data_IF_863412981023
#
_entry.id   IF_863412981023
#
_cell.length_a   1.000
_cell.length_b   1.000
_cell.length_c   1.000
_cell.angle_alpha   90.00
_cell.angle_beta   90.00
_cell.angle_gamma   90.00
#
_symmetry.space_group_name_H-M   'P 1'
#
loop_
_entity.id
_entity.type
_entity.pdbx_description
1 polymer ?
#
# COMPACT_ATOMS: atom_id res chain seq x y z
N UNK A 1 -52.56 -13.06 -41.70
CA UNK A 1 -50.62 -13.49 -42.44
C UNK A 1 -49.98 -12.93 -41.73
N UNK A 2 -49.54 -13.05 -40.15
CA UNK A 2 -48.22 -12.34 -39.60
C UNK A 2 -48.01 -13.79 -39.04
N UNK A 3 -46.26 -13.88 -39.29
CA UNK A 3 -45.75 -15.19 -39.14
C UNK A 3 -44.68 -13.83 -37.65
N UNK A 4 -44.30 -14.32 -36.34
CA UNK A 4 -43.08 -13.72 -35.56
C UNK A 4 -42.65 -14.98 -34.39
N UNK A 5 -41.67 -15.58 -34.98
CA UNK A 5 -40.46 -15.88 -34.16
C UNK A 5 -40.64 -16.34 -32.59
N UNK A 6 -39.77 -16.88 -32.53
CA UNK A 6 -39.07 -18.20 -31.63
C UNK A 6 -38.81 -17.07 -30.40
N UNK A 7 -39.53 -17.89 -29.25
CA UNK A 7 -38.96 -17.43 -28.24
C UNK A 7 -37.86 -18.33 -27.34
N UNK A 8 -36.61 -18.47 -27.04
CA UNK A 8 -35.60 -19.22 -26.77
C UNK A 8 -35.62 -19.21 -25.53
N UNK A 9 -35.61 -20.23 -24.51
CA UNK A 9 -35.83 -20.17 -23.23
C UNK A 9 -34.41 -20.60 -22.64
N UNK A 10 -33.79 -19.90 -21.84
CA UNK A 10 -32.56 -19.88 -21.44
C UNK A 10 -32.23 -20.64 -20.13
N UNK A 11 -31.76 -21.77 -20.21
CA UNK A 11 -31.71 -22.91 -19.01
C UNK A 11 -30.72 -22.06 -18.33
N UNK A 12 -30.92 -21.92 -16.49
CA UNK A 12 -29.56 -21.76 -16.00
C UNK A 12 -28.85 -22.85 -16.04
N UNK A 13 -27.35 -22.35 -15.88
CA UNK A 13 -26.80 -23.59 -15.61
C UNK A 13 -25.77 -23.15 -14.01
N UNK A 14 -26.74 -23.99 -13.14
CA UNK A 14 -26.03 -23.74 -11.55
C UNK A 14 -24.97 -24.92 -11.89
N UNK A 15 -23.91 -24.44 -11.24
CA UNK A 15 -22.39 -25.21 -10.86
C UNK A 15 -22.25 -24.91 -9.42
N UNK A 16 -22.61 -26.05 -8.42
CA UNK A 16 -22.49 -26.62 -7.23
C UNK A 16 -20.58 -26.27 -7.13
N UNK A 17 -20.29 -25.18 -6.44
CA UNK A 17 -18.66 -25.00 -5.83
C UNK A 17 -19.44 -25.68 -4.63
N UNK A 18 -18.49 -26.44 -4.93
CA UNK A 18 -18.11 -27.67 -3.31
C UNK A 18 -16.54 -27.08 -3.00
N UNK A 19 -16.64 -26.21 -2.11
CA UNK A 19 -15.59 -25.29 -1.39
C UNK A 19 -14.96 -26.83 -0.55
N UNK A 20 -13.43 -27.17 -0.46
CA UNK A 20 -12.52 -28.42 0.49
C UNK A 20 -12.52 -27.49 1.40
N UNK A 21 -12.07 -27.89 3.18
CA UNK A 21 -11.90 -27.96 3.58
C UNK A 21 -10.74 -27.36 4.21
N UNK A 22 -10.45 -25.46 4.22
CA UNK A 22 -8.89 -25.65 4.71
C UNK A 22 -8.40 -25.64 5.66
N UNK A 23 -8.19 -26.74 5.91
CA UNK A 23 -7.15 -26.48 7.59
C UNK A 23 -5.97 -26.30 7.22
N UNK A 24 -6.08 -24.71 7.66
CA UNK A 24 -4.62 -25.07 7.78
C UNK A 24 -3.85 -25.88 8.52
N UNK A 25 -3.02 -26.40 8.36
CA UNK A 25 -1.25 -27.23 8.53
C UNK A 25 -0.22 -26.10 8.65
N UNK A 26 -0.06 -25.33 9.65
CA UNK A 26 1.32 -24.37 10.12
C UNK A 26 2.52 -25.22 9.01
N UNK A 27 2.87 -24.48 8.13
CA UNK A 27 4.10 -25.28 7.28
C UNK A 27 5.32 -24.82 8.21
N UNK A 28 5.88 -25.43 9.10
CA UNK A 28 7.08 -25.41 9.45
C UNK A 28 8.06 -25.03 7.88
N UNK A 29 8.16 -23.79 7.94
CA UNK A 29 9.14 -23.62 7.10
C UNK A 29 10.65 -24.07 7.56
N UNK A 30 11.00 -24.95 7.81
CA UNK A 30 12.56 -25.59 7.64
C UNK A 30 13.49 -24.32 6.12
N UNK A 31 13.97 -23.19 7.16
CA UNK A 31 14.76 -22.99 6.16
C UNK A 31 15.45 -23.55 5.31
N UNK A 32 15.15 -23.45 3.49
CA UNK A 32 15.94 -24.56 2.60
C UNK A 32 17.73 -24.42 2.93
N UNK A 33 18.08 -23.73 3.68
CA UNK A 33 19.31 -23.68 3.84
C UNK A 33 20.02 -24.46 5.32
N UNK A 34 19.93 -25.31 6.06
CA UNK A 34 20.31 -26.12 7.06
C UNK A 34 21.16 -27.57 6.60
N UNK A 35 21.85 -27.56 5.58
CA UNK A 35 22.21 -28.57 5.18
C UNK A 35 23.61 -28.57 3.79
N UNK A 36 23.83 -27.44 4.49
CA UNK A 36 25.60 -27.52 3.53
C UNK A 36 26.38 -26.38 4.47
N UNK A 37 26.73 -27.77 5.72
CA UNK A 37 28.10 -27.61 6.02
C UNK A 37 28.57 -28.61 5.54
N UNK A 38 29.60 -28.25 4.39
CA UNK A 38 30.32 -28.80 3.55
C UNK A 38 31.68 -28.58 4.80
N UNK A 39 32.13 -29.64 4.89
CA UNK A 39 33.52 -29.73 5.71
C UNK A 39 34.36 -29.46 4.20
N UNK A 40 34.71 -28.28 3.51
CA UNK A 40 35.92 -28.27 2.70
C UNK A 40 37.23 -28.71 3.86
N UNK A 41 36.87 -29.83 3.74
CA UNK A 41 38.21 -30.60 3.71
C UNK A 41 38.98 -30.84 2.45
N UNK A 42 40.09 -29.51 2.72
CA UNK A 42 41.43 -29.11 1.10
C UNK A 42 42.54 -30.18 1.02
N UNK A 43 41.54 -31.21 0.27
CA UNK A 43 42.50 -32.08 -0.07
C UNK A 43 41.47 -33.05 -0.89
N UNK A 44 41.77 -32.45 -2.01
CA UNK A 44 41.54 -32.91 -3.79
C UNK A 44 41.25 -32.07 -4.87
N UNK A 45 42.53 -31.62 -4.97
CA UNK A 45 42.16 -30.44 -6.30
C UNK A 45 42.84 -31.00 -7.83
N UNK A 46 42.41 -32.72 -7.55
CA UNK A 46 42.80 -33.07 -8.92
C UNK A 46 41.58 -33.33 -9.90
N UNK A 47 40.51 -33.68 -9.26
CA UNK A 47 39.14 -33.93 -9.95
C UNK A 47 37.87 -33.09 -10.47
N UNK A 48 38.06 -31.94 -10.75
CA UNK A 48 37.29 -30.58 -11.81
C UNK A 48 37.41 -31.37 -12.64
N UNK A 49 36.75 -31.43 -13.43
CA UNK A 49 36.30 -32.44 -15.23
C UNK A 49 35.95 -30.78 -15.25
N UNK A 50 36.91 -30.81 -16.32
CA UNK A 50 37.36 -29.31 -17.36
C UNK A 50 36.07 -29.64 -18.28
N UNK A 51 34.92 -29.34 -17.96
CA UNK A 51 33.90 -29.50 -18.91
C UNK A 51 34.41 -28.98 -20.63
N UNK A 52 34.47 -29.57 -21.31
CA UNK A 52 35.02 -28.77 -23.10
C UNK A 52 33.62 -28.15 -23.47
N UNK A 53 33.86 -26.66 -23.84
CA UNK A 53 32.70 -25.78 -23.87
C UNK A 53 32.44 -26.22 -25.22
N UNK A 54 32.79 -26.84 -25.77
CA UNK A 54 32.20 -27.39 -27.25
C UNK A 54 31.08 -29.02 -27.30
N UNK A 55 31.29 -28.93 -26.14
CA UNK A 55 29.91 -29.72 -25.62
C UNK A 55 28.89 -29.83 -25.03
N UNK A 56 28.97 -28.39 -24.52
CA UNK A 56 27.54 -27.64 -24.36
C UNK A 56 28.10 -25.90 -24.75
N UNK A 57 27.78 -25.90 -25.70
CA UNK A 57 26.99 -24.41 -26.74
C UNK A 57 26.64 -23.36 -26.14
N UNK A 58 25.00 -24.06 -25.39
CA UNK A 58 23.87 -23.33 -25.17
C UNK A 58 24.17 -23.01 -23.29
N UNK A 59 25.33 -23.30 -22.55
CA UNK A 59 25.93 -22.90 -21.33
C UNK A 59 26.43 -21.56 -21.68
N UNK A 60 26.82 -21.27 -22.73
CA UNK A 60 28.13 -20.37 -23.54
C UNK A 60 27.57 -19.42 -24.35
N UNK A 61 26.76 -18.44 -23.95
CA UNK A 61 26.01 -17.44 -25.12
C UNK A 61 27.11 -16.93 -25.85
N UNK A 62 27.04 -16.48 -27.42
CA UNK A 62 27.94 -15.98 -28.25
C UNK A 62 28.60 -14.80 -28.09
N UNK A 63 29.73 -14.19 -28.26
CA UNK A 63 30.37 -12.86 -27.44
C UNK A 63 29.19 -11.82 -28.34
N UNK A 64 28.57 -12.11 -28.79
CA UNK A 64 27.70 -10.63 -29.28
C UNK A 64 26.51 -10.87 -28.09
N UNK A 65 25.98 -11.76 -27.61
CA UNK A 65 24.80 -11.38 -26.58
C UNK A 65 25.40 -11.43 -25.14
N UNK A 66 26.42 -11.08 -25.01
CA UNK A 66 27.49 -9.76 -23.85
C UNK A 66 27.05 -8.91 -23.59
N UNK A 67 26.63 -8.05 -24.62
CA UNK A 67 26.60 -6.60 -24.48
C UNK A 67 24.89 -6.49 -24.25
N UNK A 68 25.24 -7.18 -22.54
CA UNK A 68 23.98 -6.81 -22.22
C UNK A 68 23.70 -4.59 -22.00
N UNK A 69 22.54 -4.01 -22.25
CA UNK A 69 22.38 -2.81 -22.06
C UNK A 69 22.14 -3.14 -20.54
N UNK A 70 23.14 -2.71 -20.12
CA UNK A 70 23.61 -2.07 -18.51
C UNK A 70 23.00 -0.50 -18.17
N UNK A 71 23.14 -0.10 -19.34
CA UNK A 71 22.55 1.59 -19.23
C UNK A 71 21.23 1.86 -18.51
N UNK A 72 20.62 1.37 -18.64
CA UNK A 72 19.18 1.04 -18.01
C UNK A 72 19.35 0.84 -16.58
N UNK A 73 19.98 0.06 -15.96
CA UNK A 73 20.50 -0.28 -14.43
C UNK A 73 21.40 0.84 -14.07
N UNK A 74 22.49 0.65 -14.59
CA UNK A 74 24.14 1.50 -13.48
C UNK A 74 24.27 2.90 -14.57
N UNK A 75 23.99 3.71 -13.74
CA UNK A 75 24.80 4.96 -14.15
C UNK A 75 26.09 4.50 -14.22
N UNK A 76 26.90 5.02 -15.69
CA UNK A 76 28.41 4.55 -15.61
C UNK A 76 28.98 5.39 -14.62
N UNK A 77 28.72 6.23 -14.19
CA UNK A 77 29.40 7.53 -13.50
C UNK A 77 29.41 7.32 -11.86
N UNK A 78 28.40 6.30 -11.77
CA UNK A 78 28.39 5.99 -10.27
C UNK A 78 29.14 4.86 -9.51
N UNK A 79 30.16 5.85 -8.64
CA UNK A 79 31.19 5.25 -7.71
C UNK A 79 30.43 4.90 -6.26
N UNK A 80 30.27 3.46 -6.72
CA UNK A 80 29.47 2.89 -5.22
C UNK A 80 30.36 3.02 -3.79
N UNK A 81 29.86 4.08 -2.77
CA UNK A 81 30.24 3.68 -1.75
C UNK A 81 29.26 2.69 -1.04
N UNK A 82 30.36 1.95 0.03
CA UNK A 82 29.48 1.01 0.77
C UNK A 82 27.60 1.00 1.19
N UNK A 83 27.81 2.23 1.65
CA UNK A 83 26.81 2.80 2.54
C UNK A 83 25.32 3.39 2.09
N UNK A 84 25.44 3.45 0.39
CA UNK A 84 24.03 4.30 0.10
C UNK A 84 23.82 3.51 -1.26
N UNK A 85 23.51 2.24 -1.42
CA UNK A 85 22.37 1.21 -2.19
C UNK A 85 21.41 1.84 -2.65
N UNK A 86 20.47 3.42 -2.92
CA UNK A 86 19.32 3.68 -3.57
C UNK A 86 19.26 3.36 -4.51
N UNK A 87 18.56 2.38 -5.55
CA UNK A 87 18.53 2.26 -6.56
C UNK A 87 17.61 3.54 -7.59
N UNK A 88 17.70 3.69 -8.92
CA UNK A 88 17.76 4.70 -9.80
C UNK A 88 16.41 5.33 -9.80
N UNK A 89 15.35 3.79 -9.53
CA UNK A 89 14.05 4.34 -10.05
C UNK A 89 13.25 5.14 -8.41
N UNK A 90 14.40 4.24 -7.49
CA UNK A 90 13.70 4.95 -6.29
C UNK A 90 14.21 6.54 -5.99
N UNK A 91 15.34 6.93 -6.42
CA UNK A 91 16.01 8.20 -6.64
C UNK A 91 15.16 9.44 -7.71
N UNK A 92 14.47 8.90 -8.38
CA UNK A 92 13.57 9.75 -9.15
C UNK A 92 11.99 9.41 -8.58
N UNK A 93 11.55 8.51 -8.05
CA UNK A 93 10.14 8.31 -7.41
C UNK A 93 10.45 9.61 -5.83
N UNK A 94 11.76 9.50 -5.35
CA UNK A 94 11.56 10.51 -4.36
C UNK A 94 11.56 11.72 -4.74
N UNK A 95 12.13 12.51 -5.66
CA UNK A 95 11.99 13.81 -5.98
C UNK A 95 10.93 14.52 -6.06
N UNK A 96 9.82 14.27 -7.31
CA UNK A 96 8.48 14.77 -7.48
C UNK A 96 7.45 14.67 -6.42
N UNK A 97 7.52 13.07 -5.90
CA UNK A 97 6.82 13.17 -5.41
C UNK A 97 6.77 13.62 -3.94
N UNK A 98 7.57 13.51 -3.26
CA UNK A 98 8.25 13.92 -1.61
C UNK A 98 7.56 15.30 -1.64
N UNK A 99 8.04 16.18 -3.07
CA UNK A 99 7.94 17.69 -2.86
C UNK A 99 6.61 18.18 -2.90
N UNK A 100 5.80 16.84 -3.72
CA UNK A 100 4.18 17.13 -3.71
C UNK A 100 3.38 16.86 -1.72
N UNK A 101 3.72 15.97 -1.23
CA UNK A 101 3.98 15.35 0.16
C UNK A 101 4.42 16.62 1.02
N UNK A 102 5.15 17.11 0.59
CA UNK A 102 5.85 17.99 2.01
C UNK A 102 5.03 19.71 1.75
N UNK A 103 4.57 19.93 0.38
CA UNK A 103 3.69 20.98 -0.11
C UNK A 103 2.31 20.97 0.42
N UNK A 104 1.95 19.44 0.40
CA UNK A 104 0.56 19.04 1.30
C UNK A 104 0.04 19.36 2.81
N UNK A 105 1.83 19.02 3.19
CA UNK A 105 1.47 19.43 4.91
C UNK A 105 1.82 20.43 4.74
N UNK A 106 2.30 21.44 4.35
CA UNK A 106 2.63 22.85 4.50
C UNK A 106 1.22 23.46 4.76
N UNK A 107 0.71 23.36 3.24
CA UNK A 107 -0.50 23.58 2.67
C UNK A 107 -1.55 23.30 4.06
N UNK A 108 -1.71 21.89 4.31
CA UNK A 108 -2.44 21.51 5.05
C UNK A 108 -2.22 22.49 6.66
N UNK A 109 -1.26 22.95 7.14
CA UNK A 109 -1.11 23.83 8.08
C UNK A 109 -1.48 25.20 8.28
N UNK A 110 -0.93 25.53 7.10
CA UNK A 110 -1.65 26.70 6.54
C UNK A 110 -3.69 27.14 6.95
N UNK A 111 -3.52 26.32 6.41
CA UNK A 111 -5.45 26.32 6.54
C UNK A 111 -5.87 25.70 7.93
N UNK A 112 -5.38 24.82 8.81
CA UNK A 112 -5.49 24.66 9.92
C UNK A 112 -5.79 25.93 10.49
N UNK A 113 -4.23 26.97 10.77
CA UNK A 113 -4.22 28.29 11.12
C UNK A 113 -5.13 28.97 11.03
N UNK A 114 -5.30 29.20 9.51
CA UNK A 114 -6.37 30.51 9.23
C UNK A 114 -7.97 29.56 9.71
N UNK A 115 -8.46 28.23 10.06
CA UNK A 115 -9.19 27.46 10.56
C UNK A 115 -10.28 27.22 9.66
N UNK A 116 -9.65 27.55 7.84
CA UNK A 116 -10.43 27.14 6.98
C UNK A 116 -10.57 25.25 6.85
N UNK A 117 -9.55 24.81 6.90
CA UNK A 117 -10.04 23.21 7.06
C UNK A 117 -9.82 22.70 8.68
N UNK A 118 -10.47 22.24 9.62
CA UNK A 118 -11.09 21.95 10.89
C UNK A 118 -11.34 20.34 10.78
N UNK A 119 -11.15 19.59 11.77
CA UNK A 119 -11.08 18.38 12.21
C UNK A 119 -12.93 18.24 12.55
N UNK A 120 -13.65 19.35 12.99
CA UNK A 120 -14.53 19.27 12.71
C UNK A 120 -15.68 19.67 11.78
N UNK A 121 -15.15 20.29 10.75
CA UNK A 121 -15.41 21.22 9.49
C UNK A 121 -15.70 19.11 8.66
N UNK A 122 -14.28 18.66 8.70
CA UNK A 122 -14.75 17.32 8.31
C UNK A 122 -15.57 16.20 8.48
N UNK A 123 -15.62 16.34 9.99
CA UNK A 123 -16.43 15.59 10.79
C UNK A 123 -18.26 15.72 10.77
N UNK A 124 -18.47 17.08 10.61
CA UNK A 124 -19.68 17.36 10.09
C UNK A 124 -19.74 17.06 8.76
N UNK A 125 -18.86 17.04 7.61
CA UNK A 125 -18.97 16.55 6.45
C UNK A 125 -19.34 15.58 5.95
N UNK A 126 -18.76 14.13 7.16
CA UNK A 126 -19.23 12.91 7.14
C UNK A 126 -19.92 12.32 7.79
N UNK A 127 -20.56 13.44 8.76
CA UNK A 127 -22.11 12.89 9.33
C UNK A 127 -23.02 13.13 8.18
N UNK A 128 -22.96 14.51 7.45
CA UNK A 128 -23.65 15.23 6.41
C UNK A 128 -23.65 13.74 5.07
N UNK A 129 -22.87 13.38 4.97
CA UNK A 129 -22.80 12.31 4.17
C UNK A 129 -23.23 10.60 4.81
N UNK A 130 -23.58 10.90 5.90
CA UNK A 130 -24.73 9.38 6.79
C UNK A 130 -23.62 8.23 6.77
N UNK A 131 -22.42 8.93 7.25
CA UNK A 131 -21.77 8.05 7.98
C UNK A 131 -21.95 7.57 9.33
N UNK A 132 -21.30 6.52 9.77
CA UNK A 132 -22.25 5.99 11.04
C UNK A 132 -20.65 6.26 12.13
N UNK A 133 -20.49 6.07 13.11
CA UNK A 133 -19.67 5.65 14.03
C UNK A 133 -18.36 6.77 13.59
N UNK A 134 -18.68 8.03 13.52
CA UNK A 134 -17.53 9.18 13.42
C UNK A 134 -16.89 9.07 14.90
N UNK A 135 -15.77 8.75 14.36
CA UNK A 135 -14.49 9.47 15.93
C UNK A 135 -13.29 10.64 15.50
N UNK A 136 -13.41 11.65 16.43
CA UNK A 136 -12.20 12.40 15.83
C UNK A 136 -11.06 12.21 17.40
N UNK A 137 -9.83 11.41 16.38
CA UNK A 137 -8.66 11.47 17.44
C UNK A 137 -7.70 12.35 17.33
N UNK A 138 -7.10 12.92 18.47
CA UNK A 138 -6.09 13.62 18.73
C UNK A 138 -4.78 12.96 18.93
N UNK A 139 -3.61 13.01 18.17
CA UNK A 139 -2.29 12.59 17.36
C UNK A 139 -1.27 13.23 17.64
N UNK A 140 -1.67 15.26 18.00
CA UNK A 140 -0.74 15.52 17.63
C UNK A 140 1.03 15.51 18.66
N UNK A 141 0.47 15.13 19.89
CA UNK A 141 1.22 14.59 21.08
C UNK A 141 1.78 13.15 20.85
N UNK A 142 1.46 12.58 19.91
CA UNK A 142 1.92 10.56 19.13
C UNK A 142 3.05 10.54 17.66
N UNK A 143 2.44 11.79 17.37
CA UNK A 143 2.76 11.46 15.98
C UNK A 143 3.17 12.59 15.08
N UNK A 144 4.70 12.76 15.09
CA UNK A 144 4.84 14.38 13.82
C UNK A 144 4.25 14.67 12.33
N UNK A 145 3.84 13.62 11.70
CA UNK A 145 3.54 13.82 10.43
C UNK A 145 1.78 14.04 10.34
N UNK A 146 1.12 13.84 11.38
CA UNK A 146 -0.54 13.96 11.46
C UNK A 146 -0.86 14.48 13.24
N UNK A 147 -2.03 15.75 12.70
CA UNK A 147 -2.61 16.35 13.70
C UNK A 147 -3.89 15.83 14.42
N UNK A 148 -4.47 15.50 13.31
CA UNK A 148 -6.12 14.63 13.84
C UNK A 148 -6.30 13.49 12.73
N UNK A 149 -6.74 12.35 13.68
CA UNK A 149 -7.41 11.29 12.74
C UNK A 149 -8.53 11.05 13.31
N UNK A 150 -9.29 11.22 11.87
CA UNK A 150 -10.51 10.73 11.80
C UNK A 150 -11.18 9.24 11.28
N UNK A 151 -12.04 8.27 12.37
CA UNK A 151 -12.08 7.20 11.93
C UNK A 151 -13.90 7.53 12.05
N UNK A 152 -14.19 7.05 10.34
CA UNK A 152 -15.44 6.54 10.23
C UNK A 152 -16.08 5.07 9.45
N UNK A 153 -17.01 4.82 9.92
CA UNK A 153 -17.51 3.53 9.14
C UNK A 153 -19.23 3.75 8.61
N UNK A 154 -19.09 2.69 7.61
CA UNK A 154 -20.57 2.50 7.18
C UNK A 154 -21.13 1.37 6.68
N UNK A 155 -22.19 0.97 7.36
CA UNK A 155 -22.93 -0.22 6.75
C UNK A 155 -23.70 -0.61 5.29
N UNK A 156 -23.12 0.58 4.83
CA UNK A 156 -23.92 0.07 3.13
C UNK A 156 -23.01 -0.52 2.01
N UNK A 157 -21.78 -0.89 2.51
CA UNK A 157 -20.51 -1.31 1.87
C UNK A 157 -19.27 -0.24 0.90
N UNK A 158 -18.68 -1.22 0.63
CA UNK A 158 -17.59 -0.43 -0.21
C UNK A 158 -17.64 0.43 -0.67
N UNK A 159 -18.51 0.08 -2.13
CA UNK A 159 -18.58 1.34 -3.01
C UNK A 159 -19.73 2.51 -2.93
N UNK A 160 -20.41 2.76 -1.55
CA UNK A 160 -20.43 3.26 -0.79
C UNK A 160 -19.54 4.24 -0.23
N UNK A 161 -18.70 3.86 0.36
CA UNK A 161 -17.28 4.26 0.72
C UNK A 161 -16.53 4.84 -0.21
N UNK A 162 -15.97 4.54 -1.17
CA UNK A 162 -15.90 5.44 -2.46
C UNK A 162 -16.55 6.35 -2.65
N UNK A 163 -17.95 6.47 -3.10
CA UNK A 163 -18.71 7.62 -3.37
C UNK A 163 -18.38 8.91 -2.50
N UNK A 164 -18.54 8.54 -1.23
CA UNK A 164 -18.11 9.20 0.27
C UNK A 164 -16.58 10.13 -0.38
N UNK A 165 -15.87 9.11 -0.02
CA UNK A 165 -14.44 9.57 -0.35
C UNK A 165 -14.16 10.45 -1.19
N UNK A 166 -15.11 9.92 -2.72
CA UNK A 166 -14.36 10.72 -3.81
C UNK A 166 -15.46 12.33 -3.94
N UNK A 167 -16.56 12.26 -2.82
CA UNK A 167 -17.10 13.79 -2.31
C UNK A 167 -16.54 14.20 -1.62
N UNK A 168 -16.02 13.96 -0.35
CA UNK A 168 -14.79 14.57 0.48
C UNK A 168 -13.94 14.77 -0.48
N UNK A 169 -12.96 14.22 -0.97
CA UNK A 169 -11.75 14.38 -1.87
C UNK A 169 -12.20 15.59 -3.05
N UNK A 170 -13.16 16.09 -3.58
CA UNK A 170 -13.79 16.73 -4.25
C UNK A 170 -14.07 18.32 -3.40
N UNK A 171 -14.86 18.25 -2.43
CA UNK A 171 -14.66 19.00 -1.65
C UNK A 171 -13.96 19.61 -0.67
N UNK A 172 -12.45 19.17 -0.49
CA UNK A 172 -11.11 19.31 -0.06
C UNK A 172 -10.38 19.70 -0.52
N UNK A 173 -10.17 19.34 -2.02
CA UNK A 173 -9.54 19.66 -3.30
C UNK A 173 -9.59 21.26 -3.65
N UNK A 174 -10.84 21.53 -3.32
CA UNK A 174 -11.60 23.23 -3.46
C UNK A 174 -10.96 24.10 -2.49
N UNK A 175 -10.71 23.33 -1.51
CA UNK A 175 -10.40 24.38 -0.22
C UNK A 175 -8.81 24.06 -0.39
N UNK A 176 -8.30 22.92 -0.67
CA UNK A 176 -6.42 22.59 -0.37
C UNK A 176 -5.35 23.60 -1.31
N UNK A 177 -6.29 23.66 -2.65
CA UNK A 177 -6.04 23.73 -3.87
C UNK A 177 -5.03 22.43 -4.33
N UNK A 178 -4.87 22.01 -3.36
CA UNK A 178 -4.03 20.57 -3.48
C UNK A 178 -5.08 19.77 -4.06
N UNK A 179 -4.19 18.02 -4.71
CA UNK A 179 -5.05 16.69 -4.92
C UNK A 179 -4.50 16.26 -3.06
N UNK A 180 -5.56 15.77 -3.02
CA UNK A 180 -5.52 15.16 -1.42
C UNK A 180 -4.96 13.87 -1.95
N UNK A 181 -4.44 13.05 -1.16
CA UNK A 181 -3.95 11.33 -1.88
C UNK A 181 -5.21 10.06 -0.90
N UNK A 182 -5.55 9.45 -1.78
CA UNK A 182 -6.76 8.52 -1.65
C UNK A 182 -6.04 7.23 -1.67
N UNK A 183 -5.90 6.20 -0.24
CA UNK A 183 -5.54 4.94 -1.22
C UNK A 183 -7.36 4.04 -0.53
N UNK A 184 -6.54 2.54 -1.28
CA UNK A 184 -8.01 1.68 -1.39
C UNK A 184 -9.25 1.99 -2.27
N UNK A 185 -8.95 2.49 -3.30
CA UNK A 185 -9.87 2.89 -4.01
C UNK A 185 -10.57 1.82 -4.78
N UNK A 186 -9.08 0.79 -4.98
CA UNK A 186 -9.77 -0.57 -6.58
C UNK A 186 -10.02 -1.66 -5.34
N UNK A 187 -9.35 -1.93 -3.87
CA UNK A 187 -9.34 -2.84 -3.51
C UNK A 187 -10.27 -3.55 -2.82
N UNK A 188 -11.53 -3.22 -3.34
CA UNK A 188 -12.98 -3.41 -2.47
C UNK A 188 -11.94 -4.35 -1.38
N UNK A 189 -11.06 -3.36 -0.16
CA UNK A 189 -10.83 -3.97 1.41
C UNK A 189 -11.84 -3.41 2.30
N UNK A 190 -12.68 -2.72 2.36
CA UNK A 190 -13.40 -2.12 3.19
C UNK A 190 -12.99 -1.28 3.94
N UNK A 191 -11.63 -0.98 3.49
CA UNK A 191 -11.07 0.07 4.01
C UNK A 191 -10.44 1.48 3.27
N UNK A 192 -10.40 2.47 3.06
CA UNK A 192 -10.26 3.66 2.42
C UNK A 192 -9.59 4.47 3.14
N UNK A 193 -8.29 5.12 3.06
CA UNK A 193 -7.52 6.10 3.61
C UNK A 193 -7.65 7.16 2.77
N UNK A 194 -7.81 8.54 3.28
CA UNK A 194 -7.04 9.97 2.73
C UNK A 194 -6.91 10.45 3.47
N UNK A 195 -5.25 11.17 2.74
CA UNK A 195 -4.31 12.11 3.32
C UNK A 195 -4.66 13.48 3.03
N UNK A 196 -5.04 14.08 3.95
CA UNK A 196 -4.55 15.53 3.67
C UNK A 196 -3.46 16.58 4.27
N UNK A 197 -2.73 15.52 4.60
CA UNK A 197 -1.50 16.42 5.31
C UNK A 197 -1.12 16.30 6.85
N UNK A 198 -2.21 16.79 7.39
CA UNK A 198 -1.92 17.08 9.04
C UNK A 198 -3.45 15.91 9.49
N UNK A 199 -4.41 15.73 8.70
CA UNK A 199 -5.82 15.27 8.84
C UNK A 199 -5.41 14.09 8.19
N UNK A 200 -6.00 13.43 8.16
CA UNK A 200 -6.08 11.73 8.09
C UNK A 200 -7.35 10.89 8.31
N UNK A 201 -8.15 10.65 6.88
CA UNK A 201 -9.12 10.45 7.42
C UNK A 201 -9.02 8.85 7.20
N UNK A 202 -9.78 7.96 7.95
CA UNK A 202 -10.37 6.57 7.35
C UNK A 202 -10.99 6.18 7.07
N UNK A 203 -11.75 5.59 6.44
CA UNK A 203 -13.45 5.17 5.96
C UNK A 203 -13.38 3.57 6.21
N UNK A 204 -13.88 3.28 6.76
CA UNK A 204 -14.15 1.35 7.46
C UNK A 204 -15.78 0.65 6.95
N UNK A 205 -15.22 -0.28 6.79
CA UNK A 205 -16.57 -1.24 7.09
C UNK A 205 -16.43 -1.47 8.61
N UNK A 206 -17.77 -1.73 9.14
CA UNK A 206 -17.76 -2.27 10.79
C UNK A 206 -17.07 -3.51 10.60
N UNK A 207 -16.61 -4.36 9.67
CA UNK A 207 -16.12 -5.56 9.74
C UNK A 207 -15.00 -5.30 10.26
N UNK A 208 -14.03 -4.28 9.15
CA UNK A 208 -12.44 -4.08 9.70
C UNK A 208 -12.22 -2.73 10.38
N UNK A 209 -13.22 -2.52 10.50
CA UNK A 209 -13.38 -1.07 12.09
C UNK A 209 -13.22 -1.92 13.17
N UNK A 210 -13.53 -3.20 13.64
CA UNK A 210 -13.73 -3.90 14.73
C UNK A 210 -12.13 -5.01 14.30
N UNK A 211 -12.06 -5.32 13.36
CA UNK A 211 -10.48 -6.03 13.40
C UNK A 211 -9.03 -5.19 13.20
N UNK A 212 -9.31 -3.77 12.98
CA UNK A 212 -8.21 -3.08 13.18
C UNK A 212 -8.38 -2.70 14.48
N UNK A 213 -9.39 -2.03 14.61
CA UNK A 213 -9.70 -1.05 16.33
C UNK A 213 -8.63 0.01 16.33
N UNK A 214 -8.47 1.04 15.77
CA UNK A 214 -7.62 2.11 15.39
C UNK A 214 -7.74 2.54 16.65
N UNK A 215 -9.16 2.44 16.83
CA UNK A 215 -9.32 3.95 18.32
C UNK A 215 -9.12 3.04 19.50
N UNK A 216 -8.78 1.88 20.00
CA UNK A 216 -8.31 1.13 20.89
C UNK A 216 -6.76 1.27 20.95
N UNK A 217 -6.05 1.09 19.67
CA UNK A 217 -4.14 1.64 19.58
C UNK A 217 -4.40 2.92 19.86
N UNK A 218 -4.88 3.64 19.51
CA UNK A 218 -4.80 5.38 19.63
C UNK A 218 -4.67 5.67 21.01
N UNK A 219 -5.75 5.48 21.60
CA UNK A 219 -6.48 5.79 22.89
C UNK A 219 -5.60 5.20 24.31
N UNK A 220 -4.73 4.23 23.76
CA UNK A 220 -4.17 2.83 24.84
C UNK A 220 -2.37 3.70 24.54
N UNK A 221 -1.86 4.71 23.81
CA UNK A 221 -1.03 5.36 23.95
C UNK A 221 -0.90 6.35 24.63
N UNK A 222 0.24 5.96 25.93
CA UNK A 222 -0.29 7.51 26.71
C UNK A 222 0.78 8.58 25.67
N UNK A 223 0.01 9.95 25.93
CA UNK A 223 1.09 10.94 26.08
C UNK A 223 1.84 11.34 26.54
N UNK A 224 2.97 11.11 25.75
CA UNK A 224 4.29 10.33 26.50
C UNK A 224 4.44 12.13 26.98
N UNK A 225 4.89 11.94 28.71
CA UNK A 225 5.77 13.04 28.99
C UNK A 225 7.41 12.11 28.71
N UNK A 226 7.51 12.92 27.32
CA UNK A 226 9.36 12.82 27.11
C UNK A 226 10.13 13.02 27.68
N UNK A 227 11.00 12.84 28.94
CA UNK A 227 11.93 12.98 30.00
C UNK A 227 12.79 12.05 28.79
N UNK A 228 13.37 13.38 27.92
CA UNK A 228 14.64 12.76 27.18
C UNK A 228 16.04 12.64 28.62
N UNK A 229 16.08 11.13 28.59
CA UNK A 229 17.67 10.87 29.27
C UNK A 229 18.55 11.43 29.01
#
# INVERSE_FOLDING_TARGET
>A
MFRLTRLATRRTLTKPLIKPPFVYKPFACKSPFDHFTTNYSTDNHEDIEKIDPKDYPELYPDEQDQQIDTEWFVDSDYKVSEEDFIPLWQRRAVGEHLEDRLALRQVSQELMETGQLTAESLRDLLIESKLESVEVLDVREKCDWADYMIVASSSKGDKYLSSVAEHVYTVVKKTLKQSPHVEGRNDNSGWLLIDLGRIIVHLFTPEMRERYDLEGLWKSVPKNEMEFK
#
